data_IF_389900566374
#
_entry.id   IF_389900566374
#
_cell.length_a   1.000
_cell.length_b   1.000
_cell.length_c   1.000
_cell.angle_alpha   90.00
_cell.angle_beta   90.00
_cell.angle_gamma   90.00
#
_symmetry.space_group_name_H-M   'P 1'
#
loop_
_entity.id
_entity.type
_entity.pdbx_description
1 polymer ?
#
# COMPACT_ATOMS: atom_id res chain seq x y z
N UNK A 1 -12.20 -14.78 36.83
CA UNK A 1 -11.04 -13.86 37.47
C UNK A 1 -10.80 -13.15 36.11
N UNK A 2 -10.75 -11.62 36.55
CA UNK A 2 -10.12 -10.55 35.84
C UNK A 2 -8.05 -11.37 35.97
N UNK A 3 -7.87 -11.72 34.69
CA UNK A 3 -6.23 -11.75 34.37
C UNK A 3 -6.16 -10.24 34.57
N UNK A 4 -5.05 -9.66 35.39
CA UNK A 4 -4.34 -8.42 34.75
C UNK A 4 -4.13 -8.57 33.77
N UNK A 5 -4.51 -7.12 32.81
CA UNK A 5 -4.37 -6.93 31.30
C UNK A 5 -3.41 -6.59 31.35
N UNK A 6 -2.17 -6.27 30.49
CA UNK A 6 -1.53 -5.41 30.65
C UNK A 6 -1.57 -4.54 29.11
N UNK A 7 -2.62 -4.47 28.55
CA UNK A 7 -2.51 -3.41 27.39
C UNK A 7 -4.43 -4.18 26.81
N UNK A 8 -5.00 -3.02 26.37
CA UNK A 8 -6.01 -3.07 26.00
C UNK A 8 -6.00 -1.89 24.82
N UNK A 9 -6.10 -2.98 23.27
CA UNK A 9 -6.34 -2.10 22.19
C UNK A 9 -7.68 -1.17 22.03
N UNK A 10 -8.46 -0.36 21.34
CA UNK A 10 -9.05 -0.28 20.65
C UNK A 10 -9.19 0.31 19.15
N UNK A 11 -9.78 -1.08 18.48
CA UNK A 11 -10.11 -1.18 17.15
C UNK A 11 -9.25 -2.13 16.72
N UNK A 12 -9.70 -3.15 15.71
CA UNK A 12 -9.41 -4.58 15.31
C UNK A 12 -9.15 -3.85 13.75
N UNK A 13 -9.01 -2.94 13.42
CA UNK A 13 -8.08 -2.44 12.28
C UNK A 13 -6.59 -2.73 11.61
N UNK A 14 -6.08 -3.30 10.88
CA UNK A 14 -4.66 -3.70 10.34
C UNK A 14 -3.94 -3.04 11.69
N UNK A 15 -3.84 -1.47 11.99
CA UNK A 15 -3.20 -1.04 13.15
C UNK A 15 -3.39 -1.79 14.33
N UNK A 16 -4.36 -1.67 14.62
CA UNK A 16 -4.68 -2.17 16.07
C UNK A 16 -4.16 -3.55 16.21
N UNK A 17 -4.78 -4.92 15.31
CA UNK A 17 -4.19 -6.16 15.08
C UNK A 17 -3.29 -5.86 15.49
N UNK A 18 -1.96 -5.49 14.82
CA UNK A 18 -0.69 -5.58 14.14
C UNK A 18 -0.25 -5.29 15.82
N UNK A 19 -0.73 -3.94 16.44
CA UNK A 19 0.05 -3.87 18.11
C UNK A 19 -0.64 -4.75 18.49
N UNK A 20 -1.45 -5.31 19.08
CA UNK A 20 -2.25 -6.02 19.74
C UNK A 20 -1.21 -8.03 19.53
N UNK A 21 -0.80 -8.07 17.95
CA UNK A 21 -0.10 -9.62 18.28
C UNK A 21 1.31 -9.25 18.39
N UNK A 22 2.11 -7.86 18.31
CA UNK A 22 3.41 -7.68 18.53
C UNK A 22 3.16 -7.30 20.49
N UNK A 23 2.60 -7.20 20.74
CA UNK A 23 2.35 -7.21 21.88
C UNK A 23 2.36 -8.13 23.04
N UNK A 24 1.24 -9.26 22.30
CA UNK A 24 1.21 -11.25 22.32
C UNK A 24 2.53 -11.22 22.33
N UNK A 25 3.12 -11.40 21.19
CA UNK A 25 4.10 -11.95 21.23
C UNK A 25 5.49 -11.77 21.78
N UNK A 26 5.19 -10.42 22.81
CA UNK A 26 6.33 -10.61 23.47
C UNK A 26 6.05 -10.57 25.15
N UNK A 27 4.67 -11.22 25.49
CA UNK A 27 4.22 -11.91 26.61
C UNK A 27 2.97 -10.82 27.14
N UNK A 28 3.10 -9.92 27.01
CA UNK A 28 1.85 -9.08 27.36
C UNK A 28 0.16 -9.96 27.42
N UNK A 29 -0.54 -9.63 28.20
CA UNK A 29 -2.41 -10.08 27.81
C UNK A 29 -2.19 -8.93 27.38
N UNK A 30 -3.12 -9.29 26.14
CA UNK A 30 -4.11 -7.94 25.58
C UNK A 30 -5.68 -8.24 25.34
N UNK A 31 -6.36 -7.42 25.68
CA UNK A 31 -7.61 -7.33 25.08
C UNK A 31 -7.53 -6.07 24.09
N UNK A 32 -8.62 -7.04 23.10
CA UNK A 32 -8.68 -6.10 22.22
C UNK A 32 -10.39 -5.79 21.69
N UNK A 33 -10.83 -4.13 21.20
CA UNK A 33 -12.31 -4.28 21.23
C UNK A 33 -12.21 -3.70 20.36
N UNK A 34 -13.67 -3.91 19.39
CA UNK A 34 -13.89 -3.51 18.10
C UNK A 34 -15.27 -3.41 18.48
N UNK A 35 -15.65 -2.13 17.63
CA UNK A 35 -17.28 -1.79 17.62
C UNK A 35 -17.67 -2.05 16.41
N UNK A 36 -17.09 -3.15 15.44
CA UNK A 36 -17.99 -3.37 14.50
C UNK A 36 -18.18 -5.31 14.74
N UNK A 37 -19.16 -5.61 14.05
CA UNK A 37 -19.37 -7.33 14.26
C UNK A 37 -18.28 -8.21 13.35
N UNK A 38 -17.52 -7.46 12.87
CA UNK A 38 -16.48 -8.16 12.25
C UNK A 38 -15.09 -7.28 12.13
N UNK A 39 -13.83 -7.45 12.57
CA UNK A 39 -12.74 -7.45 12.03
C UNK A 39 -12.09 -6.98 11.07
N UNK A 40 -10.72 -6.03 10.78
CA UNK A 40 -10.34 -5.64 9.68
C UNK A 40 -10.33 -4.40 9.23
N UNK A 41 -11.16 -3.53 9.95
CA UNK A 41 -11.20 -2.46 9.95
C UNK A 41 -11.74 -1.77 7.92
N UNK A 42 -10.79 -1.22 7.52
CA UNK A 42 -10.96 -0.55 6.17
C UNK A 42 -10.07 -1.62 5.18
N UNK A 43 -9.72 -2.49 5.44
CA UNK A 43 -9.20 -3.61 5.39
C UNK A 43 -10.21 -4.89 4.58
N UNK A 44 -11.77 -5.12 5.09
CA UNK A 44 -12.77 -5.60 4.72
C UNK A 44 -12.73 -5.79 3.36
N UNK A 45 -13.71 -6.90 3.00
CA UNK A 45 -14.35 -7.04 1.83
C UNK A 45 -15.49 -7.19 1.80
N UNK A 46 -16.50 -6.39 1.58
CA UNK A 46 -17.89 -6.16 1.49
C UNK A 46 -18.61 -6.04 -0.01
N UNK A 47 -20.08 -6.65 0.00
CA UNK A 47 -20.99 -6.25 -0.72
C UNK A 47 -21.70 -5.56 -1.29
N UNK A 48 -21.34 -4.16 -1.55
CA UNK A 48 -22.08 -2.61 -1.08
C UNK A 48 -22.58 -2.37 -2.34
N UNK A 49 -22.36 -2.89 -3.61
CA UNK A 49 -23.11 -2.55 -4.83
C UNK A 49 -24.32 -3.35 -5.20
N UNK A 50 -24.13 -4.44 -6.15
CA UNK A 50 -24.66 -5.89 -6.57
C UNK A 50 -24.13 -6.91 -6.04
N UNK A 51 -25.01 -7.99 -6.04
CA UNK A 51 -25.14 -9.34 -5.84
C UNK A 51 -23.90 -10.02 -6.32
N UNK A 52 -22.75 -10.77 -5.63
CA UNK A 52 -22.06 -11.32 -5.61
C UNK A 52 -20.95 -9.80 -6.00
N UNK A 53 -20.79 -9.14 -6.59
CA UNK A 53 -19.89 -7.90 -6.28
C UNK A 53 -19.01 -7.24 -5.48
N UNK A 54 -17.63 -7.71 -4.99
CA UNK A 54 -17.16 -7.54 -3.62
C UNK A 54 -16.11 -6.10 -3.72
N UNK A 55 -16.26 -5.54 -2.72
CA UNK A 55 -15.46 -3.87 -2.42
C UNK A 55 -14.37 -4.32 -1.45
N UNK A 56 -13.29 -3.43 -1.42
CA UNK A 56 -12.90 -2.85 -0.66
C UNK A 56 -13.03 -1.53 -0.17
N UNK A 57 -13.68 -1.40 1.09
CA UNK A 57 -14.43 0.10 1.16
C UNK A 57 -13.42 1.17 1.66
N UNK A 58 -12.01 0.62 1.90
CA UNK A 58 -11.09 1.70 2.27
C UNK A 58 -9.45 1.58 2.12
N UNK A 59 -9.61 0.12 1.21
CA UNK A 59 -8.11 -0.11 1.46
C UNK A 59 -7.43 -1.18 0.19
N UNK A 60 -8.19 -0.76 -1.07
CA UNK A 60 -8.04 -1.53 -2.34
C UNK A 60 -6.20 -2.14 -2.83
N UNK A 61 -4.98 -1.72 -2.32
CA UNK A 61 -4.04 -2.28 -1.91
C UNK A 61 -3.20 -1.87 -0.92
N UNK A 62 -2.09 -2.76 -0.69
CA UNK A 62 -1.55 -3.24 0.75
C UNK A 62 0.50 -3.30 0.34
N UNK A 63 0.61 -1.90 -0.19
CA UNK A 63 2.51 -1.74 -0.24
C UNK A 63 3.04 -1.65 0.78
N UNK A 64 2.40 -1.16 1.91
CA UNK A 64 2.95 -1.21 3.08
C UNK A 64 3.15 -2.46 4.03
N UNK A 65 1.40 -2.87 4.06
CA UNK A 65 1.54 -4.65 4.93
C UNK A 65 2.96 -4.94 4.09
N UNK A 66 3.22 -5.33 2.53
CA UNK A 66 3.85 -6.17 2.36
C UNK A 66 5.35 -5.97 3.07
N UNK A 67 5.62 -4.86 2.72
CA UNK A 67 6.99 -4.23 3.41
C UNK A 67 7.15 -3.96 4.64
N UNK A 68 6.31 -4.11 5.66
CA UNK A 68 6.40 -3.90 6.94
C UNK A 68 7.00 -5.12 7.77
N UNK A 69 8.22 -4.14 8.48
CA UNK A 69 8.95 -4.84 9.48
C UNK A 69 8.51 -6.04 10.26
N UNK A 70 6.92 -5.60 10.64
CA UNK A 70 6.13 -6.24 11.62
C UNK A 70 5.57 -7.84 11.39
N UNK A 71 5.08 -7.17 9.55
CA UNK A 71 4.44 -8.37 8.65
C UNK A 71 5.53 -9.68 8.36
N UNK A 72 6.61 -9.13 8.54
CA UNK A 72 8.06 -10.00 8.42
C UNK A 72 8.22 -10.71 9.47
N UNK A 73 8.43 -10.31 10.72
CA UNK A 73 8.52 -10.75 11.93
C UNK A 73 7.69 -11.74 12.21
N UNK A 74 6.28 -12.04 11.38
CA UNK A 74 5.05 -12.99 11.96
C UNK A 74 5.06 -13.80 10.90
N UNK A 75 4.87 -15.02 11.31
CA UNK A 75 4.72 -16.17 10.27
C UNK A 75 2.70 -16.09 9.53
N UNK A 76 2.60 -15.06 9.38
CA UNK A 76 1.59 -14.96 8.72
C UNK A 76 1.29 -15.89 7.75
N UNK A 77 2.07 -16.29 7.07
CA UNK A 77 1.55 -17.13 5.45
C UNK A 77 1.35 -18.77 6.27
N UNK A 78 1.51 -18.62 7.34
CA UNK A 78 1.18 -20.44 8.27
C UNK A 78 -0.36 -19.80 8.68
N UNK A 79 -1.11 -18.76 9.33
CA UNK A 79 -2.04 -18.35 9.36
C UNK A 79 -2.79 -18.35 8.17
N UNK A 80 -2.65 -18.09 6.87
CA UNK A 80 -3.18 -17.96 5.65
C UNK A 80 -3.15 -16.32 4.88
N UNK A 81 -2.11 -15.75 5.16
CA UNK A 81 -1.93 -14.75 4.69
C UNK A 81 -1.30 -15.10 2.96
N UNK A 82 -2.20 -14.63 2.01
CA UNK A 82 -1.31 -14.69 0.69
C UNK A 82 -1.29 -12.92 -0.18
N UNK A 83 -0.22 -12.89 -0.59
CA UNK A 83 -0.21 -11.64 -1.56
C UNK A 83 -0.65 -11.42 -2.70
N UNK A 84 -1.65 -11.17 -3.11
CA UNK A 84 -2.28 -11.43 -4.45
C UNK A 84 -1.80 -10.42 -5.32
N UNK A 85 -1.06 -10.86 -6.90
CA UNK A 85 -0.78 -9.73 -7.74
C UNK A 85 -1.37 -9.99 -8.82
N UNK A 86 -2.45 -9.17 -9.04
CA UNK A 86 -3.43 -9.26 -10.25
C UNK A 86 -2.31 -9.06 -11.17
N UNK A 87 -2.73 -9.15 -12.94
CA UNK A 87 -2.45 -8.88 -14.21
C UNK A 87 -2.44 -7.18 -14.38
N UNK A 88 -3.32 -6.94 -14.08
CA UNK A 88 -3.66 -5.64 -14.23
C UNK A 88 -4.28 -4.82 -12.61
N UNK A 89 -3.28 -3.88 -12.15
CA UNK A 89 -3.31 -3.72 -10.87
C UNK A 89 -4.31 -2.82 -10.68
N UNK A 90 -4.32 -1.55 -11.46
CA UNK A 90 -5.46 -0.73 -11.70
C UNK A 90 -6.11 -0.23 -13.18
N UNK A 91 -7.29 0.08 -13.27
CA UNK A 91 -8.11 0.68 -14.20
C UNK A 91 -7.96 1.74 -14.31
N UNK A 92 -8.45 2.37 -15.25
CA UNK A 92 -9.25 4.36 -15.17
C UNK A 92 -9.90 3.79 -16.46
N UNK A 93 -11.37 3.73 -16.59
CA UNK A 93 -11.84 3.54 -17.47
C UNK A 93 -12.12 4.93 -17.78
N UNK A 94 -12.06 5.89 -19.25
CA UNK A 94 -12.75 6.93 -19.95
C UNK A 94 -14.15 7.08 -20.64
N UNK A 95 -14.77 7.64 -20.81
CA UNK A 95 -16.29 7.80 -21.29
C UNK A 95 -16.04 7.37 -22.94
N UNK A 96 -15.17 7.35 -23.71
CA UNK A 96 -15.34 6.50 -25.03
C UNK A 96 -15.16 5.37 -24.79
N UNK A 97 -15.18 4.40 -23.43
CA UNK A 97 -14.49 3.17 -23.40
C UNK A 97 -13.58 2.41 -23.13
N UNK A 98 -12.26 3.58 -23.71
CA UNK A 98 -11.20 2.88 -23.54
C UNK A 98 -10.96 2.70 -21.50
N UNK A 99 -9.50 2.72 -21.20
CA UNK A 99 -8.85 2.88 -20.06
C UNK A 99 -6.94 3.05 -19.66
N UNK A 100 -6.57 3.76 -19.17
CA UNK A 100 -5.68 3.85 -18.78
C UNK A 100 -5.70 2.65 -17.64
N UNK A 101 -4.74 1.88 -17.79
CA UNK A 101 -4.45 0.25 -16.74
C UNK A 101 -2.99 0.69 -16.14
N UNK A 102 -2.53 0.37 -14.87
CA UNK A 102 -1.42 0.23 -14.63
C UNK A 102 -1.39 -1.43 -14.86
N UNK A 103 0.14 -1.58 -14.56
CA UNK A 103 0.51 -2.97 -14.88
C UNK A 103 1.62 -3.20 -14.72
N UNK A 104 2.50 -4.03 -13.97
CA UNK A 104 3.54 -4.47 -13.24
C UNK A 104 4.60 -4.50 -14.59
N UNK A 105 4.69 -3.73 -15.77
CA UNK A 105 5.73 -3.49 -16.50
C UNK A 105 5.32 -1.91 -17.12
N UNK A 106 5.80 -1.08 -17.00
CA UNK A 106 6.14 0.72 -16.96
C UNK A 106 5.69 0.93 -18.49
N UNK A 107 6.05 -0.51 -19.66
CA UNK A 107 6.13 -0.60 -21.27
C UNK A 107 4.69 -0.42 -21.08
N UNK A 108 3.78 -1.50 -20.72
CA UNK A 108 2.74 -2.10 -21.33
C UNK A 108 1.20 -0.54 -20.23
N UNK A 109 2.18 -0.42 -18.92
CA UNK A 109 1.13 0.96 -18.40
C UNK A 109 1.09 1.91 -19.55
N UNK A 110 2.06 2.30 -19.92
CA UNK A 110 2.49 3.16 -20.88
C UNK A 110 1.72 3.41 -22.26
N UNK A 111 1.43 2.45 -22.73
CA UNK A 111 0.79 2.16 -23.95
C UNK A 111 -0.81 2.11 -23.71
N UNK A 112 -1.16 1.83 -22.55
CA UNK A 112 -2.57 2.27 -22.37
C UNK A 112 -2.87 3.84 -22.50
N UNK A 113 -2.00 4.56 -22.10
CA UNK A 113 -2.45 5.94 -22.07
C UNK A 113 -2.07 6.44 -24.04
N UNK A 114 -1.92 5.38 -24.18
CA UNK A 114 -1.89 6.25 -25.77
C UNK A 114 -0.14 6.61 -26.43
N UNK A 115 0.08 6.59 -27.41
CA UNK A 115 1.06 7.68 -28.15
C UNK A 115 1.89 8.27 -27.48
N UNK A 116 0.77 9.50 -27.31
CA UNK A 116 1.18 11.06 -27.02
C UNK A 116 2.20 11.12 -25.46
N UNK A 117 1.25 9.79 -24.83
CA UNK A 117 1.87 10.15 -23.28
C UNK A 117 2.63 8.94 -22.58
N UNK A 118 2.35 8.26 -23.88
CA UNK A 118 3.64 6.82 -22.65
C UNK A 118 4.94 7.29 -23.03
N UNK A 119 5.44 8.08 -23.42
CA UNK A 119 6.92 8.28 -23.27
C UNK A 119 7.19 9.52 -22.33
N UNK A 120 5.75 10.55 -21.53
CA UNK A 120 5.82 10.86 -20.72
C UNK A 120 5.88 10.16 -19.55
N UNK A 121 5.19 9.14 -19.19
CA UNK A 121 4.73 8.20 -18.24
C UNK A 121 6.05 7.08 -18.05
N UNK A 122 6.25 6.47 -18.92
CA UNK A 122 8.08 6.31 -19.08
C UNK A 122 9.20 6.77 -18.32
N UNK A 123 9.16 8.11 -18.41
CA UNK A 123 10.12 8.98 -17.95
C UNK A 123 10.02 9.36 -16.65
N UNK A 124 8.77 9.58 -16.39
CA UNK A 124 8.48 9.58 -14.83
C UNK A 124 8.50 8.23 -13.62
N UNK A 125 8.26 7.47 -14.17
CA UNK A 125 8.07 6.10 -13.32
C UNK A 125 9.47 5.46 -13.61
N UNK A 126 10.00 4.77 -15.01
CA UNK A 126 10.90 3.83 -15.03
C UNK A 126 12.32 4.13 -14.35
N UNK A 127 12.49 5.55 -13.80
CA UNK A 127 13.33 5.80 -12.70
C UNK A 127 14.12 5.05 -11.58
N UNK A 128 12.45 4.56 -11.08
CA UNK A 128 12.52 4.15 -10.20
C UNK A 128 11.72 2.79 -9.52
N UNK A 129 11.99 1.91 -11.02
CA UNK A 129 11.67 0.45 -11.20
C UNK A 129 12.60 -0.76 -10.79
N UNK A 130 12.37 -1.81 -9.91
CA UNK A 130 13.64 -2.17 -9.50
C UNK A 130 14.12 -1.93 -8.08
N UNK A 131 13.87 -0.41 -7.45
CA UNK A 131 14.44 0.10 -6.22
C UNK A 131 13.63 0.45 -4.98
N UNK A 132 12.09 -0.76 -5.18
CA UNK A 132 11.14 0.11 -4.23
C UNK A 132 12.09 -0.39 -2.83
N UNK A 133 12.54 -1.44 -2.26
CA UNK A 133 12.96 -1.79 -1.22
C UNK A 133 14.05 -0.21 -0.74
N UNK A 134 14.96 -0.27 -1.20
CA UNK A 134 15.97 1.00 -1.33
C UNK A 134 15.05 1.90 -0.85
N UNK A 135 14.15 2.63 -2.19
CA UNK A 135 13.78 4.00 -2.10
C UNK A 135 12.80 4.09 -1.08
N UNK A 136 11.36 2.49 -0.26
CA UNK A 136 10.80 2.57 0.60
C UNK A 136 11.36 2.92 1.84
N UNK A 137 12.50 2.37 2.12
CA UNK A 137 13.51 2.30 3.43
C UNK A 137 13.90 3.41 3.65
N UNK A 138 14.57 4.48 2.76
CA UNK A 138 15.18 5.15 2.35
C UNK A 138 13.68 6.58 3.19
N UNK A 139 12.80 6.62 2.35
CA UNK A 139 11.74 7.57 2.26
C UNK A 139 10.68 7.31 3.56
N UNK A 140 10.70 5.95 4.20
CA UNK A 140 9.62 5.75 5.74
C UNK A 140 10.58 5.42 6.72
N UNK A 141 11.94 5.75 6.67
CA UNK A 141 12.83 5.97 7.59
C UNK A 141 12.63 7.25 8.45
N UNK A 142 12.80 7.54 9.78
CA UNK A 142 12.65 8.30 10.76
C UNK A 142 14.10 9.20 9.96
N UNK A 143 14.24 10.59 10.07
CA UNK A 143 15.00 11.65 9.59
C UNK A 143 15.99 11.86 10.73
N UNK A 144 16.19 10.92 11.94
CA UNK A 144 17.03 11.30 13.19
C UNK A 144 18.03 9.74 12.81
N UNK A 145 17.51 8.96 11.86
CA UNK A 145 18.37 7.19 11.95
C UNK A 145 19.83 7.52 10.86
N UNK A 146 20.27 8.54 10.72
CA UNK A 146 21.15 8.70 9.71
C UNK A 146 21.27 9.29 8.15
N UNK A 147 22.05 9.21 7.52
CA UNK A 147 22.02 9.10 6.02
C UNK A 147 21.12 8.00 5.23
N UNK A 148 20.52 8.50 4.30
CA UNK A 148 20.04 7.55 2.98
C UNK A 148 20.70 6.82 2.53
N UNK A 149 20.61 5.37 2.50
CA UNK A 149 21.39 4.26 1.50
C UNK A 149 21.54 5.06 0.00
N UNK A 150 20.42 5.65 -0.39
CA UNK A 150 20.25 6.32 -2.04
C UNK A 150 20.00 7.78 -1.57
N UNK A 151 20.91 8.88 -1.36
CA UNK A 151 20.55 10.13 -1.50
C UNK A 151 20.30 10.75 -2.87
N UNK A 152 20.55 10.09 -3.67
CA UNK A 152 20.83 10.17 -5.53
C UNK A 152 18.67 9.92 -5.38
N UNK A 153 18.70 8.91 -5.35
CA UNK A 153 17.40 8.75 -5.57
C UNK A 153 16.16 9.14 -5.05
N UNK A 154 16.21 9.17 -3.74
CA UNK A 154 15.29 10.26 -2.79
C UNK A 154 15.23 11.39 -3.00
N UNK A 155 16.83 12.43 -3.76
CA UNK A 155 15.99 13.45 -3.94
C UNK A 155 15.74 13.74 -5.42
N UNK A 156 15.89 12.91 -6.24
CA UNK A 156 14.95 12.39 -7.18
C UNK A 156 13.40 12.24 -7.42
N UNK A 157 13.00 11.50 -6.58
CA UNK A 157 11.94 11.07 -5.78
C UNK A 157 11.17 12.33 -5.57
N UNK A 158 12.21 12.81 -4.02
CA UNK A 158 10.93 14.07 -3.77
C UNK A 158 11.33 15.13 -4.98
N UNK A 159 11.78 15.19 -5.40
CA UNK A 159 12.01 16.35 -6.62
C UNK A 159 10.71 16.53 -7.97
N UNK A 160 10.18 15.34 -7.68
CA UNK A 160 9.26 14.43 -8.34
C UNK A 160 7.91 15.21 -7.50
N UNK A 161 8.30 14.09 -6.42
CA UNK A 161 6.99 14.18 -5.72
C UNK A 161 6.66 15.81 -4.55
N UNK A 162 7.26 16.59 -4.98
CA UNK A 162 6.77 17.53 -4.03
C UNK A 162 5.69 18.67 -5.15
N UNK A 163 5.87 18.12 -6.37
CA UNK A 163 5.31 19.21 -7.55
C UNK A 163 3.68 19.39 -7.10
N UNK A 164 3.05 20.21 -7.66
CA UNK A 164 1.79 20.36 -7.84
C UNK A 164 1.13 19.25 -8.90
N UNK A 165 0.29 18.37 -8.72
CA UNK A 165 -0.04 17.72 -9.89
C UNK A 165 -1.07 18.26 -10.97
N UNK A 166 -1.07 19.09 -11.17
CA UNK A 166 -1.39 20.08 -12.00
C UNK A 166 -0.28 20.36 -13.32
N UNK A 167 1.03 20.45 -12.18
CA UNK A 167 1.91 20.47 -13.19
C UNK A 167 2.71 19.52 -13.85
N UNK A 168 2.69 18.13 -13.11
CA UNK A 168 3.01 17.09 -13.49
C UNK A 168 1.89 16.71 -15.09
N UNK A 169 0.57 17.05 -14.87
CA UNK A 169 -0.52 16.56 -15.74
C UNK A 169 -0.36 17.57 -17.09
N UNK A 170 0.28 18.48 -16.98
CA UNK A 170 0.94 19.66 -18.18
C UNK A 170 1.67 18.70 -18.90
N UNK A 171 2.64 17.54 -18.61
CA UNK A 171 3.31 16.81 -19.64
C UNK A 171 2.60 15.39 -20.22
N UNK A 172 1.33 15.63 -19.82
CA UNK A 172 0.48 14.85 -20.47
C UNK A 172 -0.18 15.52 -21.75
N UNK A 173 -1.00 15.26 -22.49
CA UNK A 173 -1.69 15.37 -23.54
C UNK A 173 -3.75 15.33 -23.46
#
# INVERSE_FOLDING_TARGET
MTSMLDAVVVGAGPNGLTAAAELARRGFAVEVHEAHDTVGGGARTEELTLPGFRHDPCSAVHPLGIGSPAFRAMPLARHGLQWLHPEVDLAHPFPDGTAAALTRSVGESAMTLGPADAGAYRRLVAPFTGRWDTLAADFLRTPWDGLPRDPYRLARFGLLGVQPATWVSRRFQ
#
